data_IF_670823243802
#
_entry.id   IF_670823243802
#
_cell.length_a   1.000
_cell.length_b   1.000
_cell.length_c   1.000
_cell.angle_alpha   90.00
_cell.angle_beta   90.00
_cell.angle_gamma   90.00
#
_symmetry.space_group_name_H-M   'P 1'
#
loop_
_entity.id
_entity.type
_entity.pdbx_description
1 polymer ?
#
# COMPACT_ATOMS: atom_id res chain seq x y z
N UNK A 1 14.24 -14.59 11.82
CA UNK A 1 13.70 -13.60 10.60
C UNK A 1 14.02 -14.70 9.13
N UNK A 2 12.40 -14.56 9.26
CA UNK A 2 12.55 -16.30 7.62
C UNK A 2 11.14 -16.13 7.59
N UNK A 3 9.99 -14.79 7.51
CA UNK A 3 8.91 -15.06 7.05
C UNK A 3 8.58 -14.33 5.92
N UNK A 4 9.66 -13.64 5.03
CA UNK A 4 9.48 -12.79 3.76
C UNK A 4 9.28 -13.85 3.02
N UNK A 5 10.21 -15.29 2.96
CA UNK A 5 10.22 -15.86 1.62
C UNK A 5 8.77 -16.33 1.30
N UNK A 6 8.24 -17.31 1.83
CA UNK A 6 7.08 -17.66 1.97
C UNK A 6 5.84 -16.98 1.86
N UNK A 7 5.66 -15.53 2.07
CA UNK A 7 5.10 -14.48 1.71
C UNK A 7 4.84 -14.15 0.30
N UNK A 8 6.74 -14.38 -0.44
CA UNK A 8 6.53 -14.06 -1.51
C UNK A 8 6.14 -15.04 -2.65
N UNK A 9 6.32 -16.36 -1.93
CA UNK A 9 6.04 -17.36 -3.04
C UNK A 9 4.45 -17.61 -2.94
N UNK A 10 3.76 -17.02 -2.10
CA UNK A 10 2.08 -16.94 -2.53
C UNK A 10 1.77 -15.52 -3.49
N UNK A 11 2.66 -14.13 -3.24
CA UNK A 11 2.33 -13.28 -4.34
C UNK A 11 3.00 -14.07 -5.66
N UNK A 12 3.62 -14.69 -5.83
CA UNK A 12 4.68 -15.11 -7.16
C UNK A 12 3.13 -16.33 -7.74
N UNK A 13 2.59 -17.31 -6.39
CA UNK A 13 1.95 -18.21 -6.75
C UNK A 13 0.72 -17.40 -7.31
N UNK A 14 0.09 -15.99 -6.86
CA UNK A 14 -0.77 -15.46 -7.12
C UNK A 14 -0.99 -14.60 -8.53
N UNK A 15 0.71 -14.24 -9.06
CA UNK A 15 0.95 -14.02 -10.19
C UNK A 15 0.67 -12.34 -9.89
N UNK A 16 0.93 -11.81 -8.43
CA UNK A 16 1.33 -10.53 -8.23
C UNK A 16 2.49 -9.87 -8.48
N UNK A 17 3.51 -10.67 -7.89
CA UNK A 17 5.16 -10.60 -8.00
C UNK A 17 5.77 -11.54 -9.06
N UNK A 18 6.94 -11.00 -9.60
CA UNK A 18 7.48 -12.16 -10.11
C UNK A 18 9.21 -11.95 -9.84
N UNK A 19 9.79 -13.02 -9.80
CA UNK A 19 11.23 -12.85 -9.43
C UNK A 19 11.85 -13.37 -11.06
N UNK A 20 12.58 -12.23 -10.42
CA UNK A 20 13.74 -11.47 -12.21
C UNK A 20 15.03 -11.99 -11.04
N UNK A 21 16.03 -12.90 -11.72
CA UNK A 21 17.35 -13.04 -11.39
C UNK A 21 18.24 -11.79 -12.01
N UNK A 22 18.89 -11.45 -11.30
CA UNK A 22 20.13 -10.63 -11.51
C UNK A 22 21.08 -11.23 -12.63
N UNK A 23 20.86 -10.17 -13.98
CA UNK A 23 22.19 -10.96 -14.77
C UNK A 23 23.33 -11.00 -14.71
N UNK A 24 23.98 -10.01 -13.72
CA UNK A 24 25.16 -9.93 -13.12
C UNK A 24 25.53 -10.62 -11.95
N UNK A 25 24.60 -10.68 -11.08
CA UNK A 25 24.84 -11.69 -9.64
C UNK A 25 23.95 -12.51 -9.59
N UNK A 26 23.84 -13.86 -9.89
CA UNK A 26 22.78 -15.04 -9.99
C UNK A 26 22.52 -15.09 -8.53
N UNK A 27 22.98 -14.65 -7.34
CA UNK A 27 23.01 -14.49 -5.92
C UNK A 27 21.59 -13.78 -6.00
N UNK A 28 21.19 -12.48 -6.43
CA UNK A 28 20.43 -11.41 -6.30
C UNK A 28 19.25 -11.86 -6.72
N UNK A 29 18.13 -12.12 -6.30
CA UNK A 29 16.53 -12.06 -6.38
C UNK A 29 15.50 -10.70 -6.23
N UNK A 30 15.88 -9.84 -7.71
CA UNK A 30 14.94 -8.67 -7.73
C UNK A 30 13.40 -9.31 -7.79
N UNK A 31 12.31 -8.80 -7.31
CA UNK A 31 10.60 -8.91 -6.64
C UNK A 31 10.27 -7.93 -7.66
N UNK A 32 9.99 -8.47 -8.79
CA UNK A 32 9.03 -7.26 -9.47
C UNK A 32 7.75 -7.41 -9.67
N UNK A 33 6.73 -5.82 -9.33
CA UNK A 33 5.55 -6.30 -9.21
C UNK A 33 5.02 -6.31 -10.73
N UNK A 34 4.11 -7.50 -11.22
CA UNK A 34 3.64 -7.58 -11.92
C UNK A 34 2.37 -6.41 -12.51
N UNK A 35 1.89 -6.37 -13.79
CA UNK A 35 0.80 -6.09 -14.22
C UNK A 35 -0.23 -5.97 -13.11
N UNK A 36 -0.66 -7.31 -13.18
CA UNK A 36 -2.34 -7.88 -12.18
C UNK A 36 -2.07 -7.39 -10.79
N UNK A 37 -0.66 -7.57 -9.83
CA UNK A 37 -0.05 -6.81 -9.02
C UNK A 37 -0.55 -5.51 -8.95
N UNK A 38 0.11 -4.27 -9.97
CA UNK A 38 -0.36 -2.98 -9.79
C UNK A 38 -2.01 -3.16 -9.65
N UNK A 39 -2.47 -3.38 -10.61
CA UNK A 39 -3.74 -3.60 -11.14
C UNK A 39 -4.89 -4.12 -9.73
N UNK A 40 -4.22 -4.91 -8.79
CA UNK A 40 -4.74 -5.41 -7.22
C UNK A 40 -4.40 -4.02 -6.69
N UNK A 41 -3.48 -3.26 -6.66
CA UNK A 41 -3.11 -2.73 -5.77
C UNK A 41 -4.30 -1.17 -5.68
N UNK A 42 -4.02 -0.63 -7.13
CA UNK A 42 -4.91 0.16 -8.25
C UNK A 42 -6.08 -0.11 -6.87
N UNK A 43 -7.18 -1.37 -7.91
CA UNK A 43 -8.30 -2.08 -7.08
C UNK A 43 -8.32 -1.35 -5.92
N UNK A 44 -7.65 -1.87 -4.62
CA UNK A 44 -7.82 -1.87 -3.19
C UNK A 44 -7.75 -0.51 -2.75
N UNK A 45 -7.06 0.40 -3.47
CA UNK A 45 -6.52 1.88 -3.37
C UNK A 45 -7.65 2.59 -3.59
N UNK A 46 -8.48 2.54 -4.88
CA UNK A 46 -9.92 2.89 -4.97
C UNK A 46 -10.76 2.29 -4.66
N UNK A 47 -10.89 1.06 -3.66
CA UNK A 47 -12.37 0.58 -2.90
C UNK A 47 -11.94 1.11 -1.70
N UNK A 48 -10.73 1.68 -0.67
CA UNK A 48 -10.87 2.05 0.08
C UNK A 48 -11.11 3.77 0.21
N UNK A 49 -10.66 4.63 -1.00
CA UNK A 49 -10.70 5.96 -1.16
C UNK A 49 -12.69 6.05 -1.46
N UNK A 50 -12.69 4.91 -2.17
CA UNK A 50 -14.53 4.86 -2.45
C UNK A 50 -15.06 5.09 -1.08
N UNK A 51 -14.69 3.64 0.11
CA UNK A 51 -15.52 3.84 1.59
C UNK A 51 -15.00 5.29 2.19
N UNK A 52 -14.22 5.52 2.31
CA UNK A 52 -14.04 7.17 2.70
C UNK A 52 -15.05 7.76 2.26
N UNK A 53 -14.52 8.20 1.03
CA UNK A 53 -15.82 9.37 0.62
C UNK A 53 -16.81 9.05 0.92
N UNK A 54 -17.46 7.93 1.03
CA UNK A 54 -18.81 7.28 1.40
C UNK A 54 -19.18 7.91 2.54
N UNK A 55 -17.95 8.06 3.80
CA UNK A 55 -18.25 8.20 5.06
C UNK A 55 -17.61 9.59 5.02
N UNK A 56 -16.88 10.31 4.72
CA UNK A 56 -16.49 11.68 4.00
C UNK A 56 -17.95 11.94 3.56
N UNK A 57 -18.85 12.23 2.65
CA UNK A 57 -19.93 12.05 2.24
C UNK A 57 -21.04 12.62 3.46
N UNK A 58 -21.16 12.25 4.16
CA UNK A 58 -21.74 12.28 5.64
C UNK A 58 -21.48 13.41 6.58
N UNK A 59 -19.72 14.33 6.68
CA UNK A 59 -20.12 14.99 7.50
C UNK A 59 -20.45 16.28 6.81
N UNK A 60 -20.66 17.46 7.33
CA UNK A 60 -20.15 18.76 7.12
C UNK A 60 -19.25 19.44 6.61
N UNK A 61 -19.45 20.95 6.39
CA UNK A 61 -17.98 21.22 7.02
C UNK A 61 -17.17 21.67 7.97
N UNK A 62 -17.73 21.73 8.91
CA UNK A 62 -16.73 21.90 9.87
C UNK A 62 -16.43 20.74 10.54
N UNK A 63 -17.03 19.44 10.33
CA UNK A 63 -16.97 18.28 10.73
C UNK A 63 -15.50 18.02 9.50
N UNK A 64 -15.23 18.55 8.37
CA UNK A 64 -14.36 17.67 7.58
C UNK A 64 -13.41 18.98 7.83
N UNK A 65 -13.74 20.39 8.11
CA UNK A 65 -12.35 20.89 8.58
C UNK A 65 -11.69 20.62 9.87
N UNK A 66 -12.09 19.99 10.97
CA UNK A 66 -11.99 19.58 12.31
C UNK A 66 -10.59 17.80 11.92
N UNK A 67 -11.69 17.83 10.86
CA UNK A 67 -10.82 15.76 10.55
C UNK A 67 -9.60 16.72 9.95
N UNK A 68 -9.79 17.12 8.80
CA UNK A 68 -8.29 17.63 7.89
C UNK A 68 -6.56 18.37 9.20
N UNK A 69 -7.63 19.19 10.32
CA UNK A 69 -6.71 19.80 11.52
C UNK A 69 -5.83 18.10 12.00
N UNK A 70 -7.10 17.65 12.52
CA UNK A 70 -6.35 16.54 13.31
C UNK A 70 -5.68 15.63 12.74
N UNK A 71 -6.22 15.39 11.21
CA UNK A 71 -5.01 14.49 10.24
C UNK A 71 -3.60 14.98 10.68
N UNK A 72 -3.41 16.23 10.42
CA UNK A 72 -2.42 17.38 9.46
C UNK A 72 -1.59 17.31 11.24
N UNK A 73 -2.27 17.29 12.07
CA UNK A 73 -1.44 17.17 13.67
C UNK A 73 -0.93 16.01 13.85
N UNK A 74 -1.59 14.58 13.49
CA UNK A 74 -1.17 13.28 13.49
C UNK A 74 -0.39 12.68 12.23
N UNK A 75 0.29 13.37 11.25
CA UNK A 75 1.05 13.53 10.30
C UNK A 75 2.19 14.36 10.88
N UNK A 76 2.02 15.42 11.54
CA UNK A 76 3.14 15.88 12.34
C UNK A 76 3.69 15.26 12.99
N UNK A 77 2.97 14.64 13.99
CA UNK A 77 3.65 14.06 15.05
C UNK A 77 4.23 12.31 14.70
N UNK A 78 3.37 12.02 13.82
CA UNK A 78 4.30 10.44 13.03
C UNK A 78 5.32 10.71 12.36
N UNK A 79 5.98 12.09 11.91
CA UNK A 79 7.15 12.63 11.39
C UNK A 79 8.07 12.88 12.46
N UNK A 80 7.68 12.81 13.86
CA UNK A 80 8.75 13.12 15.53
C UNK A 80 9.20 11.79 15.71
N UNK A 81 8.59 10.57 15.14
CA UNK A 81 8.69 9.27 15.72
C UNK A 81 10.20 9.01 15.13
N UNK A 82 11.10 8.59 15.43
CA UNK A 82 12.42 7.70 15.03
C UNK A 82 12.14 6.70 14.47
#
# INVERSE_FOLDING_TARGET
KQQVTPIIDKLVKENFVQREYDPVDRRIIRIRLTPSGLDLLEKDKLTKLDVLNSKLAYLDENDLQSLDEAATAFLKLIQKIP
#
